data_IF_082812372248
#
_entry.id   IF_082812372248
#
_cell.length_a   1.000
_cell.length_b   1.000
_cell.length_c   1.000
_cell.angle_alpha   90.00
_cell.angle_beta   90.00
_cell.angle_gamma   90.00
#
_symmetry.space_group_name_H-M   'P 1'
#
loop_
_entity.id
_entity.type
_entity.pdbx_description
1 polymer ?
#
# COMPACT_ATOMS: atom_id res chain seq x y z
N UNK A 1 1.83 -18.45 -31.90
CA UNK A 1 0.50 -17.73 -31.62
C UNK A 1 0.78 -16.63 -30.14
N UNK A 2 1.31 -17.40 -29.83
CA UNK A 2 1.80 -15.98 -28.89
C UNK A 2 2.40 -14.91 -29.09
N UNK A 3 3.84 -14.57 -29.78
CA UNK A 3 4.33 -13.41 -30.69
C UNK A 3 3.40 -12.26 -30.85
N UNK A 4 2.06 -12.79 -31.44
CA UNK A 4 1.03 -11.50 -31.86
C UNK A 4 0.55 -11.23 -30.27
N UNK A 5 0.31 -12.12 -29.28
CA UNK A 5 -0.22 -11.30 -28.00
C UNK A 5 0.78 -10.62 -27.42
N UNK A 6 1.88 -10.92 -27.13
CA UNK A 6 2.90 -9.65 -27.04
C UNK A 6 2.89 -8.28 -27.42
N UNK A 7 3.16 -8.77 -28.69
CA UNK A 7 3.18 -7.39 -29.50
C UNK A 7 1.99 -6.63 -29.55
N UNK A 8 0.78 -6.62 -29.42
CA UNK A 8 -0.80 -6.22 -29.31
C UNK A 8 -1.12 -5.74 -27.52
N UNK A 9 -0.34 -6.65 -26.22
CA UNK A 9 -0.29 -5.83 -25.81
C UNK A 9 1.05 -4.86 -25.69
N UNK A 10 2.24 -4.91 -25.67
CA UNK A 10 2.66 -3.81 -25.74
C UNK A 10 2.99 -2.73 -26.22
N UNK A 11 1.73 -2.65 -27.19
CA UNK A 11 1.20 -1.65 -28.26
C UNK A 11 -0.21 -1.04 -27.14
N UNK A 12 -0.55 -1.11 -26.92
CA UNK A 12 -1.92 -0.82 -25.79
C UNK A 12 -0.83 -0.01 -24.98
N UNK A 13 -0.02 -0.95 -23.95
CA UNK A 13 1.22 -0.45 -23.35
C UNK A 13 1.82 0.92 -23.42
N UNK A 14 1.88 0.92 -24.96
CA UNK A 14 2.52 2.04 -25.79
C UNK A 14 2.07 2.98 -25.96
N UNK A 15 0.55 3.17 -25.92
CA UNK A 15 -0.12 4.51 -26.21
C UNK A 15 -0.62 4.88 -25.03
N UNK A 16 -0.44 4.12 -23.52
CA UNK A 16 -1.17 4.77 -22.03
C UNK A 16 0.50 4.92 -21.44
N UNK A 17 1.23 4.62 -21.54
CA UNK A 17 2.36 4.96 -21.02
C UNK A 17 2.92 6.39 -21.41
N UNK A 18 2.54 6.87 -22.84
CA UNK A 18 3.06 7.93 -23.28
C UNK A 18 1.66 9.61 -23.00
N UNK A 19 1.21 9.49 -21.49
CA UNK A 19 -0.21 10.28 -21.53
C UNK A 19 0.20 10.49 -20.00
N UNK A 20 0.26 11.46 -19.58
CA UNK A 20 0.16 11.83 -18.15
C UNK A 20 -1.42 12.23 -17.49
N UNK A 21 -2.02 11.05 -17.98
CA UNK A 21 -3.79 11.62 -17.81
C UNK A 21 -3.77 10.89 -16.36
N UNK A 22 -4.45 11.27 -15.50
CA UNK A 22 -4.77 11.50 -14.22
C UNK A 22 -6.50 10.88 -14.59
N UNK A 23 -6.60 9.24 -14.18
CA UNK A 23 -7.74 8.57 -14.39
C UNK A 23 -8.71 9.25 -13.03
N UNK A 24 -9.96 9.27 -13.22
CA UNK A 24 -10.60 9.04 -11.62
C UNK A 24 -10.79 7.40 -11.02
N UNK A 25 -10.32 7.47 -10.03
CA UNK A 25 -10.76 5.90 -9.07
C UNK A 25 -11.61 4.89 -9.55
N UNK A 26 -10.98 3.64 -10.04
CA UNK A 26 -11.84 2.64 -11.14
C UNK A 26 -13.14 2.58 -9.69
N UNK A 27 -14.18 2.22 -10.34
CA UNK A 27 -15.18 2.06 -9.43
C UNK A 27 -15.18 0.28 -9.27
N UNK A 28 -15.58 0.34 -7.57
CA UNK A 28 -15.32 -1.75 -7.39
C UNK A 28 -16.18 -2.60 -8.54
N UNK A 29 -17.13 -2.36 -8.99
CA UNK A 29 -17.83 -3.21 -10.50
C UNK A 29 -16.83 -3.34 -11.18
N UNK A 30 -16.00 -2.17 -11.70
CA UNK A 30 -14.85 -2.12 -12.56
C UNK A 30 -13.58 -3.25 -12.66
N UNK A 31 -13.43 -3.19 -11.23
CA UNK A 31 -11.86 -4.08 -11.01
C UNK A 31 -12.69 -5.33 -10.79
N UNK A 32 -13.66 -5.76 -10.11
CA UNK A 32 -14.20 -7.07 -10.04
C UNK A 32 -14.44 -8.18 -11.58
N UNK A 33 -14.35 -7.44 -12.87
CA UNK A 33 -14.76 -7.89 -13.90
C UNK A 33 -13.44 -7.79 -14.25
N UNK A 34 -12.75 -7.33 -13.84
CA UNK A 34 -10.45 -7.46 -14.16
C UNK A 34 -10.24 -8.79 -13.76
N UNK A 35 -9.47 -9.58 -15.05
CA UNK A 35 -8.77 -10.68 -14.53
C UNK A 35 -6.87 -9.94 -14.75
N UNK A 36 -7.00 -9.19 -15.31
CA UNK A 36 -5.35 -8.44 -15.66
C UNK A 36 -5.38 -7.19 -15.00
N UNK A 37 -4.42 -7.33 -14.37
CA UNK A 37 -3.84 -5.89 -13.94
C UNK A 37 -2.35 -5.89 -14.23
N UNK A 38 -1.83 -4.36 -14.48
CA UNK A 38 -0.25 -3.84 -15.07
C UNK A 38 0.01 -3.04 -13.63
N UNK A 39 0.99 -3.30 -13.38
CA UNK A 39 2.10 -2.99 -12.56
C UNK A 39 3.03 -2.05 -13.13
N UNK A 40 3.58 -0.87 -12.67
CA UNK A 40 4.32 -0.15 -12.81
C UNK A 40 4.80 0.28 -11.67
N UNK A 41 6.80 0.18 -12.24
CA UNK A 41 7.76 0.60 -11.35
C UNK A 41 8.73 0.86 -11.83
N UNK A 42 9.46 2.07 -11.23
CA UNK A 42 10.37 2.28 -11.53
C UNK A 42 11.61 1.89 -11.81
N UNK A 43 12.70 1.57 -12.78
CA UNK A 43 13.46 0.59 -13.17
C UNK A 43 14.81 0.93 -11.89
N UNK A 44 14.71 1.92 -11.71
CA UNK A 44 15.80 1.37 -10.51
C UNK A 44 15.85 0.96 -9.23
N UNK A 45 14.50 0.46 -9.04
CA UNK A 45 14.06 -0.62 -8.37
C UNK A 45 13.41 -2.10 -8.98
N UNK A 46 14.70 -2.94 -9.16
CA UNK A 46 14.36 -3.78 -10.04
C UNK A 46 13.43 -4.76 -8.86
N UNK A 47 12.29 -5.23 -9.05
CA UNK A 47 12.18 -5.86 -8.22
C UNK A 47 11.70 -7.28 -8.91
N UNK A 48 12.12 -8.25 -8.04
CA UNK A 48 11.92 -9.62 -8.94
C UNK A 48 10.70 -10.26 -9.13
N UNK A 49 10.24 -10.70 -9.96
CA UNK A 49 8.84 -11.60 -10.58
C UNK A 49 8.19 -11.95 -9.06
N UNK A 50 9.24 -12.35 -8.38
CA UNK A 50 8.50 -13.75 -7.13
C UNK A 50 8.02 -12.34 -5.76
N UNK A 51 8.99 -11.35 -5.97
CA UNK A 51 7.83 -10.38 -4.78
C UNK A 51 7.04 -9.62 -5.85
N UNK A 52 6.80 -9.55 -6.71
CA UNK A 52 6.00 -9.03 -7.13
C UNK A 52 4.60 -10.07 -6.96
N UNK A 53 4.55 -11.23 -7.27
CA UNK A 53 3.73 -12.05 -7.05
C UNK A 53 3.44 -12.06 -5.16
N UNK A 54 4.11 -12.07 -4.59
CA UNK A 54 4.25 -12.28 -2.98
C UNK A 54 3.05 -10.81 -2.59
N UNK A 55 3.33 -9.63 -2.94
CA UNK A 55 2.72 -8.17 -3.36
C UNK A 55 1.58 -8.59 -3.91
N UNK A 56 1.36 -8.84 -4.81
CA UNK A 56 0.43 -8.99 -5.50
C UNK A 56 -1.33 -10.22 -4.41
N UNK A 57 -0.29 -11.16 -4.19
CA UNK A 57 -1.23 -12.73 -3.61
C UNK A 57 -1.33 -12.17 -1.95
N UNK A 58 0.00 -11.85 -1.46
CA UNK A 58 -0.21 -12.24 -0.32
C UNK A 58 -0.28 -10.78 0.55
N UNK A 59 0.19 -9.55 -0.45
CA UNK A 59 -0.18 -8.44 0.62
C UNK A 59 -1.29 -7.78 0.12
N UNK A 60 -1.79 -7.75 -1.46
CA UNK A 60 -3.07 -7.03 -1.77
C UNK A 60 -3.84 -8.06 -1.65
N UNK A 61 -3.77 -9.22 -1.78
CA UNK A 61 -4.86 -10.70 -1.56
C UNK A 61 -5.60 -10.57 -2.66
N UNK A 62 -5.30 -9.86 -3.86
CA UNK A 62 -5.77 -9.73 -4.80
C UNK A 62 -6.90 -11.05 -5.85
N UNK A 63 -5.73 -12.16 -5.23
CA UNK A 63 -6.19 -13.20 -6.28
C UNK A 63 -5.00 -13.78 -6.46
N UNK A 64 -5.17 -15.39 -6.42
CA UNK A 64 -4.19 -16.35 -7.03
C UNK A 64 -3.35 -15.92 -8.63
N UNK A 65 -2.17 -15.38 -8.68
CA UNK A 65 -1.85 -14.99 -9.72
C UNK A 65 -1.65 -16.00 -10.47
N UNK A 66 -2.11 -15.94 -11.73
CA UNK A 66 -1.53 -17.14 -13.03
C UNK A 66 -0.48 -16.85 -13.54
N UNK A 67 -0.08 -15.81 -14.34
CA UNK A 67 1.21 -15.54 -14.36
C UNK A 67 1.39 -13.78 -13.98
N UNK A 68 2.91 -14.05 -14.68
CA UNK A 68 3.66 -12.03 -14.17
C UNK A 68 4.30 -11.64 -15.55
N UNK A 69 4.29 -11.44 -16.64
CA UNK A 69 5.24 -10.47 -17.80
C UNK A 69 5.79 -9.80 -17.11
N UNK A 70 6.87 -9.41 -16.90
CA UNK A 70 8.16 -8.42 -17.18
C UNK A 70 8.40 -8.28 -18.52
N UNK A 71 7.99 -6.44 -18.44
CA UNK A 71 8.53 -5.99 -19.43
C UNK A 71 9.06 -4.47 -19.29
N UNK A 72 10.29 -4.16 -19.74
CA UNK A 72 11.36 -3.03 -19.75
C UNK A 72 10.82 -2.35 -20.66
N UNK A 73 10.28 -1.24 -19.89
CA UNK A 73 9.95 -0.21 -21.48
C UNK A 73 11.21 1.17 -21.14
N UNK A 74 12.13 1.02 -22.08
CA UNK A 74 12.91 2.61 -22.66
C UNK A 74 11.71 3.36 -23.23
N UNK A 75 11.93 4.52 -22.48
CA UNK A 75 11.37 5.63 -23.44
C UNK A 75 11.97 5.91 -24.57
N UNK A 76 11.70 6.26 -25.76
CA UNK A 76 12.34 7.09 -26.69
C UNK A 76 13.06 8.12 -26.13
N UNK A 77 12.76 9.02 -25.42
CA UNK A 77 12.84 10.29 -25.27
C UNK A 77 14.20 9.96 -24.18
N UNK A 78 15.33 9.93 -24.89
CA UNK A 78 17.03 9.49 -24.26
C UNK A 78 17.31 10.55 -23.17
N UNK A 79 16.77 12.20 -23.78
CA UNK A 79 17.12 12.86 -22.85
C UNK A 79 16.52 13.47 -21.28
N UNK A 80 16.09 12.42 -21.09
CA UNK A 80 15.36 12.22 -19.66
C UNK A 80 15.43 10.93 -18.41
N UNK A 81 16.91 10.52 -18.45
CA UNK A 81 17.03 9.20 -17.74
C UNK A 81 16.18 9.16 -16.32
N UNK A 82 14.81 9.85 -15.96
CA UNK A 82 14.16 9.72 -15.22
C UNK A 82 13.16 8.91 -15.03
N UNK A 83 12.80 8.39 -16.50
CA UNK A 83 11.77 8.00 -17.50
C UNK A 83 11.63 6.44 -17.14
N UNK A 84 12.28 6.04 -16.81
CA UNK A 84 12.78 4.09 -17.20
C UNK A 84 11.72 3.43 -16.15
N UNK A 85 10.67 2.64 -16.44
CA UNK A 85 9.67 1.94 -15.77
C UNK A 85 9.65 0.24 -16.45
N UNK A 86 9.95 -0.29 -15.37
CA UNK A 86 9.76 -1.70 -15.47
C UNK A 86 7.93 -2.06 -15.45
N UNK A 87 7.20 -2.88 -16.17
CA UNK A 87 5.79 -2.70 -16.22
C UNK A 87 5.87 -4.59 -16.34
N UNK A 88 4.73 -4.62 -15.07
CA UNK A 88 4.36 -6.51 -15.10
C UNK A 88 2.70 -6.40 -15.59
N UNK A 89 2.99 -6.96 -16.10
CA UNK A 89 1.53 -7.53 -16.41
C UNK A 89 1.05 -9.12 -15.80
N UNK A 90 0.06 -8.65 -14.70
CA UNK A 90 -0.05 -9.82 -13.88
C UNK A 90 -1.95 -10.18 -14.29
N UNK A 91 -1.87 -11.52 -14.72
CA UNK A 91 -2.82 -12.52 -14.97
C UNK A 91 -3.54 -13.26 -13.61
N UNK A 92 -4.65 -12.97 -13.54
CA UNK A 92 -5.38 -13.90 -12.18
C UNK A 92 -5.94 -14.92 -12.45
N UNK A 93 -5.50 -16.46 -11.88
CA UNK A 93 -6.85 -17.13 -12.12
C UNK A 93 -8.27 -17.16 -11.48
N UNK A 94 -7.87 -16.48 -10.64
CA UNK A 94 -9.22 -15.97 -9.16
C UNK A 94 -8.91 -14.73 -8.40
N UNK A 95 -9.54 -13.69 -8.90
CA UNK A 95 -10.05 -12.58 -8.18
C UNK A 95 -10.83 -12.30 -7.11
N UNK A 96 -10.13 -12.23 -6.06
CA UNK A 96 -10.92 -12.27 -4.41
C UNK A 96 -11.92 -11.01 -4.51
N UNK A 97 -13.34 -11.29 -4.46
CA UNK A 97 -14.13 -10.39 -4.78
C UNK A 97 -14.81 -9.66 -3.26
N UNK A 98 -14.10 -9.81 -2.08
CA UNK A 98 -13.93 -9.21 -0.95
C UNK A 98 -14.04 -7.68 -0.93
N UNK A 99 -14.92 -6.69 -0.26
CA UNK A 99 -14.79 -5.25 -0.59
C UNK A 99 -13.62 -4.82 -0.20
N UNK A 100 -13.95 -5.44 1.42
CA UNK A 100 -12.53 -5.06 2.56
C UNK A 100 -11.50 -4.93 1.77
N UNK A 101 -10.86 -6.05 1.10
CA UNK A 101 -9.90 -6.41 0.72
C UNK A 101 -9.24 -5.39 -0.50
N UNK A 102 -10.20 -4.47 -1.09
CA UNK A 102 -9.98 -3.20 -2.03
C UNK A 102 -9.61 -2.42 -0.88
N UNK A 103 -10.03 -1.87 -0.14
CA UNK A 103 -10.51 -0.96 0.63
C UNK A 103 -8.54 -0.57 1.20
N UNK A 104 -8.85 -2.29 1.74
CA UNK A 104 -7.14 -2.50 2.38
C UNK A 104 -6.16 -2.20 1.19
N UNK A 105 -6.31 -2.94 -0.24
CA UNK A 105 -5.30 -2.94 -0.91
C UNK A 105 -4.93 -1.50 -1.30
N UNK A 106 -6.21 -0.25 -1.52
CA UNK A 106 -5.81 0.88 -1.75
C UNK A 106 -4.91 1.95 -0.27
N UNK A 107 -5.06 1.25 0.70
CA UNK A 107 -4.42 1.87 2.18
C UNK A 107 -2.73 1.22 1.92
N UNK A 108 -2.48 -0.19 1.73
CA UNK A 108 -1.34 -0.92 1.41
C UNK A 108 -0.67 -0.49 0.38
N UNK A 109 -1.40 -0.03 -0.70
CA UNK A 109 -0.69 0.29 -2.33
C UNK A 109 0.04 2.26 -1.35
N UNK A 110 -1.05 2.83 -1.26
CA UNK A 110 -0.85 4.21 -0.30
C UNK A 110 0.71 3.94 0.93
N UNK A 111 0.82 3.16 1.91
CA UNK A 111 1.63 3.16 2.79
C UNK A 111 3.09 2.83 2.50
N UNK A 112 2.93 1.93 1.52
CA UNK A 112 4.01 1.49 1.09
C UNK A 112 5.21 2.05 0.42
N UNK A 113 4.45 3.71 0.41
CA UNK A 113 5.66 4.18 -0.22
C UNK A 113 6.25 4.57 -1.68
N UNK A 114 5.15 3.60 -2.48
CA UNK A 114 5.68 3.40 -3.70
C UNK A 114 4.78 4.26 -4.29
N UNK A 115 5.19 5.65 -4.41
CA UNK A 115 4.43 6.37 -5.18
C UNK A 115 4.06 6.45 -6.26
N UNK A 116 4.87 5.93 -7.34
CA UNK A 116 4.55 5.27 -8.65
C UNK A 116 4.23 3.95 -8.95
N UNK A 117 3.65 3.05 -8.20
CA UNK A 117 2.94 2.06 -8.14
C UNK A 117 1.65 2.31 -9.26
N UNK A 118 1.41 2.49 -10.57
CA UNK A 118 0.26 2.38 -11.27
C UNK A 118 -0.58 0.54 -11.82
N UNK A 119 -1.87 0.70 -11.30
CA UNK A 119 -2.15 -0.39 -11.53
C UNK A 119 -3.18 -0.53 -12.53
N UNK A 120 -3.36 -1.30 -13.49
CA UNK A 120 -4.30 -0.60 -14.74
C UNK A 120 -5.63 -1.83 -14.66
N UNK A 121 -6.33 -1.38 -14.52
CA UNK A 121 -7.34 -2.51 -14.52
C UNK A 121 -8.04 -2.50 -16.47
N UNK A 122 -8.35 -3.84 -16.55
CA UNK A 122 -9.08 -4.07 -17.63
C UNK A 122 -10.06 -5.32 -17.54
N UNK A 123 -11.45 -4.60 -17.79
CA UNK A 123 -12.48 -5.08 -17.37
C UNK A 123 -13.27 -6.34 -18.49
N UNK A 124 -12.44 -6.03 -19.72
CA UNK A 124 -12.98 -6.55 -21.42
C UNK A 124 -11.86 -7.08 -21.66
N UNK A 125 -11.95 -8.16 -22.38
CA UNK A 125 -11.15 -9.28 -22.93
C UNK A 125 -10.03 -8.43 -23.42
N UNK A 126 -8.45 -8.76 -23.14
CA UNK A 126 -7.50 -7.63 -23.61
C UNK A 126 -7.52 -7.83 -25.38
N UNK A 127 -8.49 -8.90 -26.08
CA UNK A 127 -8.30 -9.24 -27.52
C UNK A 127 -8.82 -8.02 -27.99
N UNK A 128 -9.96 -7.84 -27.62
CA UNK A 128 -10.91 -6.70 -28.45
C UNK A 128 -10.56 -5.62 -28.68
N UNK A 129 -10.69 -4.57 -29.81
CA UNK A 129 -9.95 -3.51 -30.70
C UNK A 129 -10.39 -2.18 -29.96
N UNK A 130 -11.20 -1.84 -28.91
CA UNK A 130 -11.70 -0.84 -27.76
C UNK A 130 -11.37 -1.21 -26.49
N UNK A 131 -10.34 -1.68 -26.23
CA UNK A 131 -9.87 -1.72 -24.66
C UNK A 131 -9.73 -0.16 -23.80
N UNK A 132 -10.68 -0.19 -22.67
CA UNK A 132 -10.60 1.06 -22.06
C UNK A 132 -9.75 0.60 -21.20
N UNK A 133 -8.36 1.12 -20.57
CA UNK A 133 -7.51 1.32 -19.97
C UNK A 133 -7.16 2.55 -18.91
N UNK A 134 -7.80 2.21 -17.88
CA UNK A 134 -7.64 3.47 -16.62
C UNK A 134 -6.42 3.69 -16.25
N UNK A 135 -5.66 4.53 -15.65
CA UNK A 135 -4.82 4.74 -15.42
C UNK A 135 -4.38 5.42 -14.25
N UNK A 136 -3.43 5.12 -12.86
CA UNK A 136 -3.50 5.76 -11.63
C UNK A 136 -1.80 6.09 -11.79
N UNK A 137 -1.99 7.76 -11.39
CA UNK A 137 -0.87 8.21 -10.73
C UNK A 137 -0.95 9.44 -9.64
N UNK A 138 -0.13 8.62 -8.81
CA UNK A 138 -0.51 9.97 -7.53
C UNK A 138 0.66 10.84 -7.88
N UNK A 139 -0.05 12.37 -8.23
CA UNK A 139 0.64 13.10 -8.70
C UNK A 139 0.63 14.54 -7.21
N UNK A 140 -0.32 13.66 -6.23
CA UNK A 140 -0.44 14.44 -5.04
C UNK A 140 0.51 14.77 -3.85
N UNK A 141 1.65 13.98 -3.62
CA UNK A 141 2.24 14.32 -2.80
C UNK A 141 3.51 15.05 -2.93
N UNK A 142 3.99 14.93 -4.06
CA UNK A 142 5.28 16.02 -4.47
C UNK A 142 4.82 17.49 -4.33
N UNK A 143 3.17 17.59 -4.39
CA UNK A 143 2.85 19.47 -4.74
C UNK A 143 2.63 19.33 -3.62
N UNK A 144 2.27 18.92 -1.44
CA UNK A 144 1.72 19.48 -0.53
C UNK A 144 2.58 20.48 -0.18
N UNK A 145 4.18 20.48 -0.34
CA UNK A 145 5.10 20.89 0.45
C UNK A 145 5.68 21.73 -0.18
N UNK A 146 5.24 22.87 -1.20
CA UNK A 146 5.73 24.15 -1.60
C UNK A 146 4.64 24.58 -2.63
N UNK A 147 3.79 25.13 -1.77
CA UNK A 147 3.24 26.67 -2.49
C UNK A 147 2.31 27.70 -1.25
N UNK A 148 3.15 28.93 -1.34
CA UNK A 148 1.99 29.84 -0.74
C UNK A 148 1.66 30.18 -1.51
N UNK A 149 0.21 30.70 -1.27
CA UNK A 149 -0.60 31.08 -1.77
C UNK A 149 -0.45 32.88 -1.79
N UNK A 150 0.22 33.10 -2.84
CA UNK A 150 -0.01 34.89 -3.46
C UNK A 150 -0.01 34.21 -4.89
N UNK A 151 -1.55 35.02 -5.07
CA UNK A 151 -1.60 35.54 -6.05
C UNK A 151 -2.48 36.92 -6.14
N UNK A 152 -1.41 38.02 -5.99
CA UNK A 152 -2.02 39.44 -6.13
C UNK A 152 -1.95 39.91 -7.42
N UNK A 153 -2.80 39.87 -8.32
CA UNK A 153 -2.92 40.87 -9.26
C UNK A 153 -1.64 42.12 -9.35
N UNK A 154 -0.87 42.48 -10.21
CA UNK A 154 -0.28 43.52 -10.68
C UNK A 154 -1.38 44.18 -11.72
N UNK A 155 -1.52 45.04 -11.72
CA UNK A 155 -1.74 46.06 -12.71
C UNK A 155 -1.27 46.85 -13.45
N UNK A 156 -1.07 46.59 -14.84
CA UNK A 156 0.05 47.25 -15.57
C UNK A 156 -0.30 49.22 -15.51
N UNK A 157 0.88 49.13 -15.49
CA UNK A 157 1.08 50.67 -15.29
C UNK A 157 1.44 51.35 -16.85
N UNK A 158 0.69 52.36 -16.85
CA UNK A 158 0.50 53.29 -17.63
C UNK A 158 0.62 54.37 -17.17
N UNK A 159 1.76 54.77 -17.69
CA UNK A 159 2.41 56.48 -16.64
C UNK A 159 1.76 57.21 -17.41
N UNK A 160 1.10 58.93 -16.77
CA UNK A 160 1.21 59.48 -17.18
C UNK A 160 1.65 60.89 -16.57
N UNK A 161 1.79 61.59 -17.57
CA UNK A 161 2.57 62.83 -17.75
C UNK A 161 2.89 63.53 -16.30
N UNK A 162 3.86 64.06 -15.34
CA UNK A 162 4.24 65.35 -14.39
C UNK A 162 3.46 66.33 -13.99
N UNK A 163 2.54 66.00 -13.75
CA UNK A 163 1.72 67.45 -13.50
C UNK A 163 2.22 67.48 -12.07
N UNK A 164 3.02 69.27 -11.97
CA UNK A 164 3.50 69.61 -10.84
C UNK A 164 2.41 70.01 -9.67
N UNK A 165 2.39 69.19 -8.65
CA UNK A 165 0.93 69.13 -7.71
C UNK A 165 1.63 70.15 -6.43
N UNK A 166 0.58 71.35 -6.61
CA UNK A 166 0.59 72.26 -5.48
C UNK A 166 0.42 71.78 -4.33
N UNK A 167 1.38 72.15 -3.44
CA UNK A 167 2.38 72.10 -2.19
C UNK A 167 0.69 72.39 -1.08
N UNK A 168 0.29 70.65 -0.41
CA UNK A 168 -0.78 70.41 0.14
C UNK A 168 -0.84 71.80 1.82
N UNK A 169 -2.01 72.32 1.79
CA UNK A 169 -2.19 73.44 3.14
C UNK A 169 -2.01 72.75 4.13
N UNK A 170 -2.08 73.46 5.43
CA UNK A 170 -1.92 72.71 6.40
C UNK A 170 -2.79 71.88 7.25
N UNK A 171 -4.11 72.87 6.62
CA UNK A 171 -5.50 72.30 6.65
C UNK A 171 -5.70 70.32 6.49
N UNK A 172 -5.40 70.49 5.12
CA UNK A 172 -5.18 69.39 4.80
C UNK A 172 -4.60 67.97 5.25
N UNK A 173 -3.42 68.35 5.64
CA UNK A 173 -2.51 67.32 6.89
C UNK A 173 -3.38 67.01 7.63
N UNK A 174 -4.12 67.98 8.51
CA UNK A 174 -4.66 67.08 9.53
C UNK A 174 -5.71 66.75 9.27
N UNK A 175 -6.40 66.21 8.02
CA UNK A 175 -7.68 65.79 7.69
C UNK A 175 -7.05 64.10 7.83
N UNK A 176 -5.64 64.15 6.85
CA UNK A 176 -5.26 63.07 6.18
C UNK A 176 -4.98 62.20 7.19
N UNK A 177 -4.08 63.16 8.32
CA UNK A 177 -3.71 62.39 9.85
C UNK A 177 -4.41 61.72 10.65
N UNK A 178 -6.01 62.46 10.68
CA UNK A 178 -7.38 61.76 11.13
C UNK A 178 -7.96 60.94 10.48
N UNK A 179 -7.98 60.69 9.34
CA UNK A 179 -7.98 59.02 8.58
C UNK A 179 -7.48 58.27 8.73
N UNK A 180 -5.89 58.76 8.71
CA UNK A 180 -5.33 57.48 8.96
C UNK A 180 -4.91 57.37 10.54
N UNK A 181 -5.20 57.74 11.32
CA UNK A 181 -5.25 57.67 12.93
C UNK A 181 -6.63 56.43 12.95
N UNK A 182 -7.50 56.58 12.15
CA UNK A 182 -9.01 56.36 12.54
C UNK A 182 -8.89 54.40 11.99
N UNK A 183 -8.10 54.62 10.53
CA UNK A 183 -7.75 53.23 10.12
C UNK A 183 -6.82 52.96 10.92
N UNK A 184 -6.11 53.34 11.27
CA UNK A 184 -5.16 52.23 12.34
C UNK A 184 -5.78 51.91 13.61
N UNK A 185 -6.89 52.45 14.02
CA UNK A 185 -7.42 52.49 15.23
C UNK A 185 -8.20 51.22 15.27
N UNK A 186 -9.10 51.09 13.62
CA UNK A 186 -9.79 49.85 13.10
C UNK A 186 -9.04 48.52 13.26
N UNK A 187 -7.80 48.70 12.16
CA UNK A 187 -6.71 47.81 12.10
C UNK A 187 -6.44 47.25 13.36
N UNK A 188 -6.30 47.95 14.48
CA UNK A 188 -5.92 47.45 15.96
C UNK A 188 -7.02 46.89 16.46
N UNK A 189 -7.93 47.14 16.52
CA UNK A 189 -9.47 46.94 16.95
C UNK A 189 -9.03 45.65 16.23
N UNK A 190 -9.06 45.32 14.81
CA UNK A 190 -9.24 43.74 14.38
C UNK A 190 -7.88 42.78 14.79
N UNK A 191 -6.77 43.12 14.95
CA UNK A 191 -5.37 42.17 15.44
C UNK A 191 -6.26 41.98 16.56
N UNK A 192 -6.52 42.08 18.07
CA UNK A 192 -6.99 42.01 19.23
C UNK A 192 -7.96 41.10 18.46
N UNK A 193 -9.15 41.22 18.13
CA UNK A 193 -10.53 40.31 17.58
C UNK A 193 -9.51 38.55 17.59
N UNK A 194 -8.68 38.74 16.35
CA UNK A 194 -7.33 38.25 15.76
C UNK A 194 -7.10 37.15 16.62
N UNK A 195 -6.23 38.07 17.30
CA UNK A 195 -5.48 37.50 18.70
C UNK A 195 -6.66 36.54 19.70
N UNK A 196 -7.18 36.78 20.49
CA UNK A 196 -8.67 36.18 20.91
C UNK A 196 -8.73 34.72 20.17
N UNK A 197 -9.39 35.26 18.75
CA UNK A 197 -9.69 34.16 18.25
C UNK A 197 -8.13 32.77 17.70
N UNK A 198 -7.71 33.00 18.24
CA UNK A 198 -6.14 32.18 17.85
C UNK A 198 -5.98 31.94 19.62
N UNK A 199 -5.99 32.47 20.28
CA UNK A 199 -6.01 31.92 21.71
C UNK A 199 -6.95 30.66 21.68
N UNK A 200 -8.19 31.32 21.75
CA UNK A 200 -9.29 30.30 21.70
C UNK A 200 -9.02 29.19 20.63
N UNK A 201 -8.76 29.03 19.88
CA UNK A 201 -8.36 27.67 18.64
C UNK A 201 -7.09 26.90 19.61
N UNK A 202 -5.73 27.79 20.44
CA UNK A 202 -4.95 27.09 21.19
C UNK A 202 -5.14 26.44 22.02
N UNK A 203 -6.34 26.72 22.74
CA UNK A 203 -7.02 26.37 23.90
C UNK A 203 -7.80 24.99 23.32
N UNK A 204 -8.33 24.88 22.59
CA UNK A 204 -8.78 23.71 21.60
C UNK A 204 -7.76 22.53 21.06
N UNK A 205 -6.77 23.30 20.52
CA UNK A 205 -5.82 22.43 20.02
C UNK A 205 -5.05 21.44 21.61
N UNK A 206 -4.85 22.20 22.73
CA UNK A 206 -4.40 21.46 23.75
C UNK A 206 -4.77 20.66 24.27
N UNK A 207 -6.68 20.75 24.26
CA UNK A 207 -7.87 19.97 24.81
C UNK A 207 -7.63 18.54 23.64
N UNK A 208 -7.10 18.88 22.80
CA UNK A 208 -7.19 17.81 21.52
C UNK A 208 -6.42 16.86 21.56
N UNK A 209 -5.13 17.51 21.78
CA UNK A 209 -3.90 16.65 22.21
C UNK A 209 -3.72 16.01 23.30
N UNK A 210 -3.89 16.48 24.87
CA UNK A 210 -4.73 15.52 25.51
C UNK A 210 -5.26 14.75 25.72
N UNK A 211 -6.41 14.80 25.02
CA UNK A 211 -7.54 13.22 24.70
C UNK A 211 -6.97 12.19 23.53
N UNK A 212 -5.99 12.89 22.50
CA UNK A 212 -4.88 12.07 21.86
C UNK A 212 -4.03 11.69 22.75
N UNK A 213 -3.60 11.73 23.59
CA UNK A 213 -2.04 11.29 24.67
C UNK A 213 -2.88 10.20 25.49
N UNK A 214 -4.28 10.78 26.07
CA UNK A 214 -5.20 9.53 26.84
C UNK A 214 -5.49 8.23 26.13
N UNK A 215 -5.56 8.30 24.56
CA UNK A 215 -6.57 7.30 23.98
C UNK A 215 -4.97 6.43 23.52
N UNK A 216 -3.69 6.93 23.48
CA UNK A 216 -2.74 6.52 23.25
C UNK A 216 -2.13 5.74 23.99
N UNK A 217 -2.06 6.17 25.80
CA UNK A 217 -1.90 5.43 26.41
C UNK A 217 -2.55 4.34 26.79
N UNK A 218 -3.87 4.45 26.29
CA UNK A 218 -5.14 3.21 26.54
C UNK A 218 -4.55 2.06 25.44
N UNK A 219 -3.97 2.72 24.24
CA UNK A 219 -3.94 1.68 23.25
C UNK A 219 -2.23 0.74 23.81
N UNK A 220 -1.86 1.53 24.66
CA UNK A 220 -0.18 0.85 24.99
C UNK A 220 -0.55 -0.49 25.91
N UNK A 221 -1.54 -0.15 26.89
CA UNK A 221 -2.11 -0.68 27.46
C UNK A 221 -2.40 -2.72 27.20
N UNK A 222 -3.47 -1.81 26.41
CA UNK A 222 -3.96 -2.98 25.67
C UNK A 222 -3.03 -4.29 24.64
N UNK A 223 -1.80 -3.32 24.55
CA UNK A 223 -1.04 -3.80 23.80
C UNK A 223 -0.27 -4.96 24.51
N UNK A 224 0.20 -4.22 26.00
CA UNK A 224 1.01 -5.09 26.63
C UNK A 224 0.60 -6.31 27.18
N UNK A 225 -1.55 -6.00 27.46
CA UNK A 225 -2.31 -6.89 27.78
C UNK A 225 -2.04 -7.89 26.58
N UNK A 226 -1.92 -7.96 25.38
CA UNK A 226 -1.88 -8.91 23.91
C UNK A 226 -0.81 -9.28 24.05
N UNK A 227 0.97 -8.91 24.02
CA UNK A 227 1.69 -9.63 24.45
C UNK A 227 1.97 -10.71 25.35
N UNK A 228 1.41 -9.94 26.93
CA UNK A 228 1.16 -11.03 27.53
C UNK A 228 0.62 -12.43 27.35
N UNK A 229 -0.56 -12.18 26.69
CA UNK A 229 -1.70 -13.08 26.39
C UNK A 229 -1.21 -14.09 25.20
N UNK A 230 -0.17 -13.32 23.88
CA UNK A 230 0.58 -14.23 23.11
C UNK A 230 1.60 -15.03 23.94
N UNK A 231 2.96 -14.36 24.68
CA UNK A 231 3.53 -15.03 25.50
C UNK A 231 2.86 -16.42 26.30
N UNK A 232 1.79 -16.59 26.56
CA UNK A 232 1.08 -17.41 27.60
C UNK A 232 0.61 -18.91 26.35
N UNK A 233 0.26 -18.01 25.34
CA UNK A 233 -0.45 -19.14 23.98
C UNK A 233 1.20 -19.60 23.25
N UNK A 234 2.16 -18.97 23.16
CA UNK A 234 3.18 -19.19 23.02
C UNK A 234 3.98 -20.88 24.09
N UNK A 235 3.92 -20.60 25.49
CA UNK A 235 3.97 -21.43 26.30
C UNK A 235 3.58 -22.60 26.46
N UNK A 236 1.98 -22.45 26.35
CA UNK A 236 1.23 -23.49 26.43
C UNK A 236 1.15 -24.43 24.46
N UNK A 237 1.43 -23.82 23.58
CA UNK A 237 1.74 -24.13 22.54
C UNK A 237 3.26 -25.14 22.84
N UNK A 238 4.05 -24.57 23.17
CA UNK A 238 5.39 -25.47 23.45
C UNK A 238 5.29 -26.89 24.38
N UNK A 239 4.04 -26.21 25.38
CA UNK A 239 3.59 -27.92 26.21
C UNK A 239 3.28 -29.09 25.22
N UNK A 240 2.40 -28.38 24.86
CA UNK A 240 1.58 -29.47 23.86
C UNK A 240 2.16 -30.29 23.01
N UNK A 241 3.04 -29.39 22.36
CA UNK A 241 4.25 -30.01 21.46
C UNK A 241 5.09 -30.63 22.12
N UNK A 242 6.02 -30.58 23.25
CA UNK A 242 6.30 -31.63 24.31
C UNK A 242 5.32 -32.76 24.43
N UNK A 243 4.36 -32.77 24.78
CA UNK A 243 3.38 -33.52 25.39
C UNK A 243 3.16 -34.29 24.01
N UNK A 244 3.27 -34.38 22.95
CA UNK A 244 2.70 -34.82 21.64
C UNK A 244 3.95 -35.31 21.09
N UNK A 245 5.13 -35.26 21.14
CA UNK A 245 6.95 -35.78 21.10
C UNK A 245 7.11 -36.65 21.75
N UNK A 246 6.50 -36.57 22.92
CA UNK A 246 6.71 -37.46 24.24
C UNK A 246 5.75 -38.82 23.90
N UNK A 247 4.39 -38.83 23.69
CA UNK A 247 3.25 -39.56 23.15
C UNK A 247 4.06 -40.52 21.70
N UNK A 248 4.25 -39.27 21.30
CA UNK A 248 4.83 -40.60 19.43
C UNK A 248 5.98 -41.38 19.64
N UNK A 249 7.23 -40.51 21.11
CA UNK A 249 8.27 -41.80 21.38
C UNK A 249 7.62 -43.01 22.17
N UNK A 250 6.24 -42.93 22.92
CA UNK A 250 5.83 -44.07 23.76
C UNK A 250 5.24 -45.05 22.74
N UNK A 251 4.58 -44.71 21.71
CA UNK A 251 3.88 -45.35 20.63
C UNK A 251 4.72 -45.97 19.77
N UNK A 252 6.30 -44.92 19.51
CA UNK A 252 6.92 -45.81 18.63
C UNK A 252 7.22 -47.09 19.33
N UNK A 253 7.78 -46.84 20.42
CA UNK A 253 8.94 -47.52 21.33
C UNK A 253 7.67 -49.05 21.52
N UNK A 254 6.53 -49.03 21.81
CA UNK A 254 5.45 -50.06 21.53
C UNK A 254 5.37 -50.82 20.68
N UNK A 255 5.56 -49.87 19.36
CA UNK A 255 5.23 -50.76 18.14
C UNK A 255 6.08 -51.26 17.66
N UNK A 256 7.85 -50.58 17.97
CA UNK A 256 9.16 -51.91 18.19
C UNK A 256 8.81 -52.80 19.19
N UNK A 257 8.62 -52.70 20.14
CA UNK A 257 8.28 -54.24 20.71
C UNK A 257 7.56 -55.15 20.25
N UNK A 258 6.54 -54.80 19.41
CA UNK A 258 5.73 -55.70 19.64
C UNK A 258 5.93 -56.45 18.42
N UNK A 259 6.26 -55.30 17.52
CA UNK A 259 7.19 -55.93 15.97
C UNK A 259 8.59 -57.06 16.37
N UNK A 260 9.39 -57.13 17.46
CA UNK A 260 10.58 -57.81 18.23
C UNK A 260 9.32 -58.99 18.86
N UNK A 261 7.99 -58.84 19.83
CA UNK A 261 7.73 -60.30 20.25
C UNK A 261 6.86 -60.77 18.88
N UNK A 262 6.83 -60.21 17.74
CA UNK A 262 6.19 -60.74 16.54
C UNK A 262 6.90 -61.58 16.00
N UNK A 263 8.21 -61.39 16.02
CA UNK A 263 9.21 -61.82 15.07
C UNK A 263 9.60 -63.47 16.10
N UNK A 264 9.73 -62.98 16.92
CA UNK A 264 10.31 -64.52 18.28
C UNK A 264 8.81 -65.05 18.04
N UNK A 265 7.51 -64.54 18.10
CA UNK A 265 7.03 -66.06 18.10
C UNK A 265 7.03 -66.60 16.54
N UNK A 266 6.96 -65.97 15.35
CA UNK A 266 6.97 -66.40 13.99
C UNK A 266 8.21 -67.19 14.24
N UNK A 267 9.50 -66.81 14.69
CA UNK A 267 10.81 -67.36 14.20
C UNK A 267 10.95 -69.23 15.52
N UNK A 268 10.06 -68.99 16.87
CA UNK A 268 9.54 -70.59 17.19
C UNK A 268 8.99 -71.35 16.29
N UNK A 269 7.74 -70.67 16.26
CA UNK A 269 6.92 -71.22 14.82
C UNK A 269 7.47 -72.16 14.00
N UNK A 270 8.19 -71.45 13.42
CA UNK A 270 9.41 -71.79 11.91
C UNK A 270 10.32 -72.75 12.89
N UNK A 271 10.94 -72.96 14.13
CA UNK A 271 12.06 -73.68 14.30
C UNK A 271 11.29 -74.93 14.86
N UNK A 272 10.35 -74.93 15.31
CA UNK A 272 9.46 -75.74 16.00
C UNK A 272 8.96 -77.00 14.69
N UNK A 273 8.64 -76.61 13.77
CA UNK A 273 8.12 -77.25 12.30
C UNK A 273 9.39 -77.83 11.43
N UNK A 274 10.13 -77.64 12.26
CA UNK A 274 11.77 -77.75 11.40
C UNK A 274 12.02 -78.92 12.00
N UNK A 275 11.80 -78.80 13.25
CA UNK A 275 12.42 -80.49 14.28
C UNK A 275 11.12 -81.43 13.85
N UNK A 276 10.13 -81.22 13.80
CA UNK A 276 9.40 -81.89 13.80
C UNK A 276 9.71 -82.75 12.49
N UNK A 277 9.90 -81.99 11.39
CA UNK A 277 9.85 -82.71 10.36
C UNK A 277 11.82 -83.34 10.24
N UNK A 278 12.74 -83.06 11.28
CA UNK A 278 13.75 -83.71 11.40
C UNK A 278 13.42 -85.26 12.35
N UNK A 279 12.60 -85.40 13.43
CA UNK A 279 12.31 -86.45 13.67
C UNK A 279 11.46 -87.47 13.28
N UNK A 280 10.38 -86.91 12.09
CA UNK A 280 10.06 -87.64 11.13
C UNK A 280 10.86 -88.80 10.17
N UNK A 281 12.36 -88.01 9.97
CA UNK A 281 13.38 -88.79 8.88
C UNK A 281 14.35 -89.77 9.60
N UNK A 282 13.90 -89.90 11.05
CA UNK A 282 14.77 -90.70 11.54
C UNK A 282 13.85 -92.13 12.06
#
# INVERSE_FOLDING_TARGET
MDDNKNVRVTQLLYKYAKKDVILPLPQSSEIMNSTVFIIRIPTYQSVDVSLIRTLVETNMCLGEVKQIYPFSYISDNYSNYSNYYTLYLVEFNVVYTMTETFNSMSQNIQCWGYHDVTVLFDPTNIYASNVLVKVYFDNKICNIMNEPTSTASTPAATSPATKRKEKPTSSEKAEDIKVKYESLRLHVSDAFKRIDLFEEKNQELKEKNRQLEESVRKLEEQNREFEEKTKKMEENAKELKDSVSWMHKIFYNKLREMKYELYDDIYHDIMEKINEKEEDKE
#
